data_IF_337024104019
#
_entry.id   IF_337024104019
#
_cell.length_a   1.000
_cell.length_b   1.000
_cell.length_c   1.000
_cell.angle_alpha   90.00
_cell.angle_beta   90.00
_cell.angle_gamma   90.00
#
_symmetry.space_group_name_H-M   'P 1'
#
loop_
_entity.id
_entity.type
_entity.pdbx_description
1 polymer ?
#
# COMPACT_ATOMS: atom_id res chain seq x y z
N UNK A 1 19.58 21.19 3.03
CA UNK A 1 18.38 20.75 2.50
C UNK A 1 18.71 19.49 2.74
N UNK A 2 20.05 18.73 2.57
CA UNK A 2 20.58 17.24 3.01
C UNK A 2 19.94 16.91 4.84
N UNK A 3 20.83 18.00 5.54
CA UNK A 3 20.21 17.90 6.55
C UNK A 3 18.62 17.57 7.22
N UNK A 4 18.13 18.18 6.54
CA UNK A 4 16.59 18.24 6.69
C UNK A 4 15.88 16.76 6.76
N UNK A 5 16.12 16.35 5.24
CA UNK A 5 16.09 15.15 4.85
C UNK A 5 16.38 13.84 5.87
N UNK A 6 17.77 13.94 6.08
CA UNK A 6 18.21 13.09 7.45
C UNK A 6 17.67 13.16 8.51
N UNK A 7 17.24 14.64 8.66
CA UNK A 7 16.28 14.38 10.28
C UNK A 7 15.15 13.80 10.19
N UNK A 8 14.25 13.98 8.63
CA UNK A 8 12.87 12.73 9.11
C UNK A 8 13.43 11.49 8.66
N UNK A 9 14.41 10.85 7.75
CA UNK A 9 14.40 9.26 8.03
C UNK A 9 15.35 9.24 9.18
N UNK A 10 15.92 9.92 10.14
CA UNK A 10 16.26 9.72 11.48
C UNK A 10 14.61 9.18 12.14
N UNK A 11 13.68 9.59 11.96
CA UNK A 11 12.07 10.39 12.96
C UNK A 11 11.81 9.21 12.24
N UNK A 12 11.89 8.67 11.23
CA UNK A 12 11.20 7.39 10.41
C UNK A 12 11.74 6.27 10.98
N UNK A 13 12.87 6.19 11.02
CA UNK A 13 14.01 5.03 11.40
C UNK A 13 13.37 4.78 12.79
N UNK A 14 13.49 5.48 13.74
CA UNK A 14 12.84 5.33 15.42
C UNK A 14 11.03 4.79 15.54
N UNK A 15 10.69 5.50 14.44
CA UNK A 15 9.16 4.89 14.19
C UNK A 15 9.29 3.30 14.20
N UNK A 16 9.46 2.97 12.78
CA UNK A 16 9.90 1.61 12.59
C UNK A 16 9.96 1.00 13.34
N UNK A 17 11.36 0.96 14.22
CA UNK A 17 11.68 0.46 15.46
C UNK A 17 10.93 0.21 16.25
N UNK A 18 9.84 1.28 16.62
CA UNK A 18 8.70 1.09 18.12
C UNK A 18 7.84 0.31 17.27
N UNK A 19 7.54 0.86 16.03
CA UNK A 19 6.03 -0.12 15.55
C UNK A 19 6.50 -1.50 15.09
N UNK A 20 7.70 -2.26 14.71
CA UNK A 20 8.62 -3.88 14.98
C UNK A 20 8.27 -4.32 16.44
N UNK A 21 8.78 -3.41 17.12
CA UNK A 21 8.29 -3.73 19.05
C UNK A 21 6.67 -4.52 19.23
N UNK A 22 6.36 -3.48 18.67
CA UNK A 22 4.67 -3.06 19.19
C UNK A 22 3.74 -4.43 18.49
N UNK A 23 4.15 -4.49 16.60
CA UNK A 23 3.52 -5.46 16.28
C UNK A 23 4.67 -6.79 16.10
N UNK A 24 5.44 -7.39 16.83
CA UNK A 24 6.21 -8.11 16.67
C UNK A 24 5.31 -9.61 16.18
N UNK A 25 5.96 -10.47 15.37
CA UNK A 25 5.46 -11.73 14.89
C UNK A 25 3.89 -11.38 13.86
N UNK A 26 3.03 -10.22 13.99
CA UNK A 26 2.20 -9.67 12.64
C UNK A 26 2.83 -9.09 11.41
N UNK A 27 3.37 -8.02 11.47
CA UNK A 27 4.39 -7.40 10.13
C UNK A 27 5.21 -7.24 10.42
N UNK A 28 6.60 -6.69 9.36
CA UNK A 28 7.82 -6.22 9.90
C UNK A 28 7.48 -5.27 8.74
N UNK A 29 8.38 -3.58 9.63
CA UNK A 29 8.53 -2.87 8.78
C UNK A 29 10.12 -2.44 8.67
N UNK A 30 10.41 -2.02 7.30
CA UNK A 30 11.54 -1.93 6.54
C UNK A 30 11.94 -0.23 5.96
N UNK A 31 13.34 0.27 5.94
CA UNK A 31 13.87 1.31 5.79
C UNK A 31 13.17 0.98 4.10
N UNK A 32 12.70 2.09 3.41
CA UNK A 32 12.74 2.30 1.76
C UNK A 32 13.38 3.56 1.34
N UNK A 33 13.25 3.35 -0.16
CA UNK A 33 13.19 4.51 -0.83
C UNK A 33 12.11 6.19 -0.43
N UNK A 34 11.52 5.69 0.37
CA UNK A 34 10.48 6.56 1.10
C UNK A 34 11.16 7.17 2.18
N UNK A 35 11.76 6.62 3.13
CA UNK A 35 11.85 7.07 4.91
C UNK A 35 12.33 8.21 4.89
N UNK A 36 13.15 9.02 3.86
CA UNK A 36 13.60 10.42 4.35
C UNK A 36 12.29 11.61 3.91
N UNK A 37 11.13 11.26 3.43
CA UNK A 37 9.86 11.82 3.24
C UNK A 37 9.24 12.13 4.62
N UNK A 38 8.69 12.90 4.64
CA UNK A 38 7.96 13.53 5.54
C UNK A 38 6.14 12.91 5.48
N UNK A 39 5.63 13.08 6.14
CA UNK A 39 4.07 12.19 6.23
C UNK A 39 3.56 13.47 5.25
N UNK A 40 3.74 14.83 4.94
CA UNK A 40 2.82 15.33 4.26
C UNK A 40 3.69 15.64 2.43
N UNK A 41 4.87 15.59 2.51
CA UNK A 41 5.72 15.27 1.20
C UNK A 41 5.08 14.01 0.50
N UNK A 42 4.73 12.76 1.35
CA UNK A 42 4.51 11.46 1.21
C UNK A 42 2.85 11.73 0.65
N UNK A 43 2.37 12.64 1.31
CA UNK A 43 0.77 12.99 0.92
C UNK A 43 0.61 13.54 -0.56
N UNK A 44 1.73 14.44 -1.19
CA UNK A 44 1.37 15.70 -1.88
C UNK A 44 1.83 14.90 -3.29
N UNK A 45 2.99 14.12 -2.79
CA UNK A 45 3.66 13.66 -4.19
C UNK A 45 3.76 11.83 -4.87
N UNK A 46 3.42 10.96 -3.53
CA UNK A 46 3.40 9.10 -3.63
C UNK A 46 1.52 8.89 -3.66
N UNK A 47 0.92 9.74 -2.59
CA UNK A 47 -0.50 9.32 -2.52
C UNK A 47 -1.48 9.88 -3.90
N UNK A 48 -2.06 9.45 -4.85
CA UNK A 48 -3.19 9.60 -5.50
C UNK A 48 -3.89 10.77 -4.98
N UNK A 49 -4.18 11.65 -5.93
CA UNK A 49 -5.66 12.56 -5.09
C UNK A 49 -6.82 11.86 -5.34
N UNK A 50 -7.79 12.38 -4.55
CA UNK A 50 -9.13 11.95 -4.28
C UNK A 50 -10.08 12.10 -6.01
N UNK A 51 -10.11 10.68 -6.59
CA UNK A 51 -10.40 10.70 -7.68
C UNK A 51 -12.21 10.46 -7.29
N UNK A 52 -13.11 11.23 -7.98
CA UNK A 52 -14.80 10.66 -8.28
C UNK A 52 -14.69 9.29 -8.74
N UNK A 53 -15.24 8.40 -7.90
CA UNK A 53 -15.82 7.54 -8.04
C UNK A 53 -16.56 7.39 -9.65
N UNK A 54 -16.01 6.31 -10.66
CA UNK A 54 -16.74 6.30 -12.73
C UNK A 54 -18.31 5.69 -11.69
N UNK A 55 -19.12 6.76 -12.71
CA UNK A 55 -20.42 5.96 -12.28
C UNK A 55 -20.45 4.96 -13.92
N UNK A 56 -20.79 3.26 -13.59
CA UNK A 56 -20.84 2.54 -14.40
C UNK A 56 -22.01 2.16 -15.09
N UNK A 57 -23.04 1.55 -16.14
CA UNK A 57 -23.80 1.23 -16.41
C UNK A 57 -24.23 0.22 -15.50
N UNK A 58 -25.63 -0.36 -15.23
CA UNK A 58 -25.73 -1.64 -14.36
C UNK A 58 -25.13 -2.70 -14.76
N UNK A 59 -25.42 -2.70 -16.27
CA UNK A 59 -25.03 -4.24 -16.82
C UNK A 59 -23.33 -3.86 -16.98
N UNK A 60 -22.72 -3.39 -16.53
CA UNK A 60 -21.16 -3.85 -16.75
C UNK A 60 -20.88 -4.64 -15.68
N UNK A 61 -21.83 -5.19 -14.44
CA UNK A 61 -21.77 -5.83 -13.02
C UNK A 61 -21.91 -7.13 -13.73
N UNK A 62 -21.59 -8.33 -13.27
CA UNK A 62 -22.47 -9.48 -13.33
C UNK A 62 -23.35 -9.62 -12.26
N UNK A 63 -24.53 -10.13 -12.73
CA UNK A 63 -25.33 -10.03 -12.11
C UNK A 63 -25.87 -11.67 -11.88
N UNK A 64 -25.44 -12.39 -12.23
CA UNK A 64 -25.44 -14.14 -11.99
C UNK A 64 -24.53 -14.35 -10.72
N UNK A 65 -25.31 -15.11 -9.71
CA UNK A 65 -24.29 -15.89 -8.64
C UNK A 65 -22.99 -16.32 -9.24
N UNK A 66 -22.02 -16.34 -9.06
CA UNK A 66 -21.20 -17.15 -9.13
C UNK A 66 -21.23 -18.71 -8.72
N UNK A 67 -21.25 -19.32 -9.99
CA UNK A 67 -21.78 -20.81 -9.65
C UNK A 67 -20.43 -21.46 -8.84
N UNK A 68 -20.46 -22.22 -7.82
CA UNK A 68 -19.14 -23.52 -7.33
C UNK A 68 -18.72 -22.88 -6.27
N UNK A 69 -17.53 -23.89 -5.43
CA UNK A 69 -17.04 -23.42 -4.57
C UNK A 69 -15.90 -22.66 -4.78
N UNK A 70 -15.79 -21.64 -3.70
CA UNK A 70 -14.24 -20.65 -4.32
C UNK A 70 -13.17 -21.37 -3.35
N UNK A 71 -11.76 -21.34 -4.38
CA UNK A 71 -10.52 -21.53 -3.53
C UNK A 71 -10.39 -20.75 -2.50
N UNK A 72 -9.71 -21.87 -0.92
CA UNK A 72 -9.42 -21.01 0.36
C UNK A 72 -8.52 -19.76 -0.01
N UNK A 73 -7.59 -19.82 -1.31
CA UNK A 73 -6.75 -18.81 -1.87
C UNK A 73 -6.69 -18.40 -3.04
N UNK A 74 -6.38 -17.50 -3.45
CA UNK A 74 -6.30 -17.44 -4.92
C UNK A 74 -5.32 -16.66 -5.12
N UNK A 75 -3.76 -16.56 -6.25
CA UNK A 75 -3.25 -15.39 -6.38
C UNK A 75 -2.91 -15.20 -7.66
N UNK A 76 -3.58 -14.00 -8.46
CA UNK A 76 -3.10 -13.21 -9.96
C UNK A 76 -1.83 -13.32 -9.80
N UNK A 77 -0.80 -13.46 -9.53
CA UNK A 77 0.66 -12.81 -10.04
C UNK A 77 0.98 -14.42 -10.15
N UNK A 78 1.06 -15.70 -9.79
CA UNK A 78 0.86 -16.79 -10.37
C UNK A 78 0.25 -17.27 -11.73
N UNK A 79 -0.67 -15.89 -11.98
CA UNK A 79 -1.36 -16.32 -13.75
C UNK A 79 -1.24 -15.65 -14.75
N UNK A 80 0.06 -14.77 -14.47
CA UNK A 80 0.68 -14.38 -15.48
C UNK A 80 -0.43 -12.90 -15.58
N UNK A 81 -1.32 -12.76 -15.14
CA UNK A 81 -2.50 -11.31 -15.44
C UNK A 81 -1.39 -9.83 -14.75
N UNK A 82 -0.62 -9.98 -14.01
CA UNK A 82 0.32 -9.16 -13.10
C UNK A 82 1.31 -9.12 -14.19
N UNK A 83 1.85 -7.53 -14.45
CA UNK A 83 2.69 -7.08 -14.77
C UNK A 83 3.60 -6.80 -13.55
N UNK A 84 5.15 -6.78 -13.71
CA UNK A 84 6.25 -6.09 -12.87
C UNK A 84 6.13 -4.63 -12.86
#
# INVERSE_FOLDING_TARGET
IESGKFKVFQENLKLINDLNVKFQRKTTLGLNHLADMSPREFSNTVLMPKRRAPVFEKERYVRSSLSGALPDSFDWTNQSKVTA
#
